data_IF_416784340801
#
_entry.id   IF_416784340801
#
_cell.length_a   1.000
_cell.length_b   1.000
_cell.length_c   1.000
_cell.angle_alpha   90.00
_cell.angle_beta   90.00
_cell.angle_gamma   90.00
#
_symmetry.space_group_name_H-M   'P 1'
#
loop_
_entity.id
_entity.type
_entity.pdbx_description
1 polymer ?
#
# COMPACT_ATOMS: atom_id res chain seq x y z
N UNK A 1 13.85 -9.11 74.41
CA UNK A 1 13.92 -9.23 72.69
C UNK A 1 14.62 -8.33 72.70
N UNK A 2 15.59 -8.07 71.37
CA UNK A 2 16.19 -6.38 70.86
C UNK A 2 14.95 -5.95 69.95
N UNK A 3 14.86 -4.82 70.32
CA UNK A 3 13.97 -4.03 69.76
C UNK A 3 14.83 -3.44 68.29
N UNK A 4 13.64 -3.84 67.33
CA UNK A 4 14.20 -3.56 65.94
C UNK A 4 14.29 -2.05 65.66
N UNK A 5 15.95 -1.65 65.61
CA UNK A 5 16.00 -0.31 65.46
C UNK A 5 16.38 0.25 63.80
N UNK A 6 16.50 -1.02 62.86
CA UNK A 6 16.24 -0.16 61.54
C UNK A 6 15.46 -0.74 60.89
N UNK A 7 14.79 -0.51 59.38
CA UNK A 7 14.30 -1.15 58.41
C UNK A 7 14.65 -2.00 57.53
N UNK A 8 16.16 -2.32 57.91
CA UNK A 8 16.46 -3.43 57.06
C UNK A 8 16.44 -4.68 58.17
N UNK A 9 15.88 -4.67 59.26
CA UNK A 9 15.55 -5.85 60.16
C UNK A 9 14.40 -6.29 60.38
N UNK A 10 13.70 -5.16 59.68
CA UNK A 10 12.19 -5.96 59.48
C UNK A 10 11.70 -7.11 58.29
N UNK A 11 10.90 -7.88 58.79
CA UNK A 11 10.54 -8.93 57.87
C UNK A 11 9.72 -8.43 56.81
N UNK A 12 9.88 -9.13 55.43
CA UNK A 12 8.63 -8.50 54.25
C UNK A 12 8.07 -9.76 54.09
N UNK A 13 7.84 -10.77 54.77
CA UNK A 13 6.70 -11.56 54.38
C UNK A 13 5.41 -11.42 55.99
N UNK A 14 4.65 -10.96 55.39
CA UNK A 14 2.87 -10.61 56.50
C UNK A 14 3.14 -11.32 57.51
N UNK A 15 2.94 -13.07 57.36
CA UNK A 15 2.66 -14.52 58.10
C UNK A 15 3.76 -14.53 58.85
N UNK A 16 5.00 -13.37 58.95
CA UNK A 16 6.02 -13.41 60.13
C UNK A 16 6.30 -11.75 60.82
N UNK A 17 5.33 -11.09 60.52
CA UNK A 17 5.29 -10.08 61.13
C UNK A 17 4.42 -9.95 62.36
N UNK A 18 3.53 -11.05 62.79
CA UNK A 18 2.80 -11.61 64.49
C UNK A 18 4.19 -12.46 64.93
N UNK A 19 4.48 -12.12 66.28
CA UNK A 19 5.20 -12.79 66.79
C UNK A 19 4.77 -14.46 66.95
N UNK A 20 5.64 -15.32 66.92
CA UNK A 20 5.87 -16.74 66.90
C UNK A 20 6.64 -16.52 68.24
N UNK A 21 5.25 -17.27 69.46
CA UNK A 21 5.89 -17.88 70.51
C UNK A 21 5.31 -16.34 72.11
N UNK A 22 5.13 -16.53 72.85
CA UNK A 22 4.42 -15.76 73.85
C UNK A 22 5.44 -14.60 74.41
N UNK A 23 5.38 -13.68 74.56
CA UNK A 23 4.74 -12.54 75.10
C UNK A 23 4.54 -11.45 74.37
N UNK A 24 3.59 -10.68 74.37
CA UNK A 24 3.04 -9.73 73.91
C UNK A 24 4.03 -8.56 74.38
N UNK A 25 4.44 -8.27 72.90
CA UNK A 25 5.11 -6.62 73.15
C UNK A 25 3.94 -5.72 73.01
N UNK A 26 3.73 -4.67 74.20
CA UNK A 26 2.98 -3.73 74.22
C UNK A 26 2.53 -3.05 72.97
N UNK A 27 1.01 -3.10 72.87
CA UNK A 27 0.52 -2.42 71.75
C UNK A 27 0.56 -1.42 70.88
N UNK A 28 1.52 -0.94 71.03
CA UNK A 28 2.34 0.13 70.22
C UNK A 28 3.47 -0.31 69.54
N UNK A 29 4.29 -1.23 70.29
CA UNK A 29 5.64 -1.99 69.52
C UNK A 29 5.11 -2.93 68.17
N UNK A 30 3.92 -3.80 68.56
CA UNK A 30 3.40 -4.37 67.53
C UNK A 30 2.94 -3.85 66.55
N UNK A 31 2.24 -2.24 66.50
CA UNK A 31 1.69 -1.46 65.73
C UNK A 31 2.74 -0.89 64.95
N UNK A 32 3.73 -0.58 65.48
CA UNK A 32 5.57 -0.05 65.24
C UNK A 32 5.77 -1.29 64.00
N UNK A 33 6.07 -2.85 64.71
CA UNK A 33 6.87 -3.48 63.73
C UNK A 33 5.97 -3.82 62.42
N UNK A 34 4.64 -3.83 62.82
CA UNK A 34 3.59 -3.38 61.25
C UNK A 34 3.89 -3.02 60.56
N UNK A 35 3.78 -1.65 60.89
CA UNK A 35 4.14 -0.24 60.09
C UNK A 35 5.12 -0.47 59.70
N UNK A 36 6.84 -0.54 60.28
CA UNK A 36 7.82 -0.97 59.55
C UNK A 36 8.00 -2.12 58.57
N UNK A 37 7.20 -3.16 59.02
CA UNK A 37 7.36 -4.14 58.12
C UNK A 37 6.42 -3.58 56.70
N UNK A 38 5.40 -3.53 56.81
CA UNK A 38 4.85 -2.41 55.67
C UNK A 38 5.32 -1.64 54.94
N UNK A 39 6.43 -0.64 55.57
CA UNK A 39 7.39 0.12 54.44
C UNK A 39 8.03 -0.42 54.66
N UNK A 40 8.99 -1.80 54.94
CA UNK A 40 10.03 -2.42 54.37
C UNK A 40 9.23 -3.26 52.59
N UNK A 41 7.79 -4.01 53.13
CA UNK A 41 7.32 -4.21 51.62
C UNK A 41 7.14 -3.19 50.65
N UNK A 42 6.64 -1.44 50.67
CA UNK A 42 6.41 -0.84 50.37
C UNK A 42 8.14 -0.29 49.42
N UNK A 43 9.33 -0.35 50.37
CA UNK A 43 10.77 -0.31 50.05
C UNK A 43 11.47 -1.06 49.06
N UNK A 44 10.86 -2.75 49.11
CA UNK A 44 11.29 -3.63 48.45
C UNK A 44 10.64 -3.90 47.26
N UNK A 45 9.39 -3.04 46.61
CA UNK A 45 8.31 -3.40 45.42
C UNK A 45 7.60 -4.17 45.93
N UNK A 46 7.17 -4.44 46.67
CA UNK A 46 5.75 -5.12 46.93
C UNK A 46 4.08 -3.83 46.66
N UNK A 47 4.72 -2.48 46.42
CA UNK A 47 3.80 -1.97 46.00
C UNK A 47 3.56 -1.86 44.76
N UNK A 48 4.13 -2.70 43.64
CA UNK A 48 3.80 -2.53 42.21
C UNK A 48 3.27 -4.11 42.14
N UNK A 49 2.20 -4.59 41.62
CA UNK A 49 1.67 -6.21 41.36
C UNK A 49 2.96 -6.83 40.43
N UNK A 50 3.09 -8.11 41.08
CA UNK A 50 4.03 -8.85 40.04
C UNK A 50 3.19 -8.80 38.81
N UNK A 51 4.19 -9.26 37.62
CA UNK A 51 3.17 -8.95 35.87
C UNK A 51 3.47 -7.62 35.69
N UNK A 52 2.98 -6.52 37.03
CA UNK A 52 3.14 -5.19 36.01
C UNK A 52 4.09 -4.85 35.00
N UNK A 53 4.06 -4.35 33.88
CA UNK A 53 5.44 -3.89 32.73
C UNK A 53 4.97 -2.17 32.82
N UNK A 54 7.05 -1.76 33.17
CA UNK A 54 7.13 -0.70 33.09
C UNK A 54 8.38 -0.45 31.94
N UNK A 55 8.11 0.83 31.35
CA UNK A 55 9.32 1.16 30.66
C UNK A 55 10.47 1.78 31.56
N UNK A 56 11.87 2.07 31.33
CA UNK A 56 12.36 2.58 32.19
C UNK A 56 13.81 3.20 30.97
N UNK A 57 14.50 4.29 31.03
CA UNK A 57 15.50 4.72 30.28
C UNK A 57 16.68 4.58 30.98
N UNK A 58 16.80 3.19 30.96
CA UNK A 58 18.20 2.42 31.34
C UNK A 58 18.17 1.04 30.94
N UNK A 59 19.68 0.81 30.33
CA UNK A 59 19.94 -0.81 29.86
C UNK A 59 19.63 -2.10 30.68
N UNK A 60 20.21 -1.81 32.09
CA UNK A 60 20.00 -2.47 33.29
C UNK A 60 18.49 -2.96 33.50
N UNK A 61 18.54 -3.77 34.06
CA UNK A 61 16.69 -4.24 34.46
C UNK A 61 17.28 -3.09 36.24
N UNK A 62 16.20 -2.26 36.90
CA UNK A 62 15.87 -1.80 37.37
C UNK A 62 15.50 -3.26 38.93
N UNK A 63 15.81 -3.12 40.08
CA UNK A 63 15.97 -4.04 41.42
C UNK A 63 14.64 -4.81 41.46
N UNK A 64 13.76 -5.44 41.19
CA UNK A 64 13.25 -6.60 41.00
C UNK A 64 11.98 -6.25 39.82
N UNK A 65 12.51 -6.17 38.88
CA UNK A 65 12.24 -6.34 37.27
C UNK A 65 13.03 -7.21 36.36
N UNK A 66 12.35 -7.55 35.52
CA UNK A 66 12.80 -8.26 34.26
C UNK A 66 12.95 -7.91 33.08
N UNK A 67 14.12 -7.88 32.20
CA UNK A 67 13.59 -7.65 30.72
C UNK A 67 13.20 -7.92 29.80
N UNK A 68 12.03 -7.63 29.15
CA UNK A 68 11.03 -8.23 28.41
C UNK A 68 11.92 -8.26 27.05
N UNK A 69 12.85 -9.26 26.86
CA UNK A 69 13.43 -9.71 25.70
C UNK A 69 13.53 -11.21 25.30
N UNK A 70 12.34 -11.51 26.06
CA UNK A 70 12.06 -13.51 25.58
C UNK A 70 13.38 -14.25 26.63
N UNK A 71 14.07 -14.22 27.52
CA UNK A 71 15.22 -14.70 28.13
C UNK A 71 14.31 -15.57 28.38
N UNK A 72 14.72 -17.19 28.96
CA UNK A 72 14.40 -18.03 30.08
C UNK A 72 14.93 -18.03 31.35
N UNK A 73 13.74 -18.53 32.16
CA UNK A 73 14.27 -17.90 33.87
C UNK A 73 13.66 -19.40 34.49
N UNK A 74 14.28 -19.07 35.79
CA UNK A 74 13.78 -19.98 36.81
C UNK A 74 12.54 -20.03 37.32
N UNK A 75 11.77 -21.09 37.82
CA UNK A 75 10.73 -21.04 37.95
C UNK A 75 10.97 -21.16 39.74
N UNK A 76 11.65 -21.57 40.01
CA UNK A 76 11.91 -21.20 41.67
C UNK A 76 12.41 -19.87 41.93
N UNK A 77 13.62 -19.70 41.43
CA UNK A 77 14.02 -18.08 41.41
C UNK A 77 13.26 -17.02 41.16
N UNK A 78 11.74 -16.99 40.38
CA UNK A 78 10.79 -16.32 40.03
C UNK A 78 9.89 -17.00 39.85
N UNK A 79 9.53 -17.32 41.28
CA UNK A 79 8.10 -18.17 41.69
C UNK A 79 6.75 -17.36 41.81
N UNK A 80 7.13 -15.86 41.68
CA UNK A 80 5.79 -15.36 41.77
C UNK A 80 5.18 -15.12 40.40
N UNK A 81 6.06 -14.33 39.77
CA UNK A 81 6.45 -14.36 37.99
C UNK A 81 5.63 -15.24 37.52
N UNK A 82 6.24 -16.50 37.72
CA UNK A 82 5.68 -17.89 37.17
C UNK A 82 4.22 -17.87 37.65
N UNK A 83 3.99 -18.18 39.05
CA UNK A 83 2.26 -17.57 38.94
C UNK A 83 1.47 -17.07 38.59
N UNK A 84 2.19 -15.46 38.20
CA UNK A 84 1.03 -14.71 37.05
C UNK A 84 1.25 -15.16 35.83
N UNK A 85 1.80 -15.35 35.02
CA UNK A 85 2.48 -16.20 33.99
C UNK A 85 1.37 -17.14 33.95
N UNK A 86 1.15 -18.03 34.44
CA UNK A 86 0.42 -19.36 34.64
C UNK A 86 -1.03 -19.03 35.15
N UNK A 87 -1.68 -17.74 35.54
CA UNK A 87 -2.69 -17.46 35.54
C UNK A 87 -3.18 -16.28 34.68
N UNK A 88 -2.00 -15.95 34.16
CA UNK A 88 -2.24 -14.65 33.64
C UNK A 88 -3.32 -14.57 32.01
N UNK A 89 -3.46 -15.78 31.59
CA UNK A 89 -4.18 -16.18 30.05
C UNK A 89 -3.10 -15.76 28.81
N UNK A 90 -2.27 -15.03 29.31
CA UNK A 90 -0.95 -14.97 28.16
C UNK A 90 0.18 -15.53 28.41
N UNK A 91 -0.31 -17.22 27.96
CA UNK A 91 0.47 -17.68 28.05
C UNK A 91 0.47 -19.01 26.99
N UNK A 92 1.87 -19.59 26.29
CA UNK A 92 1.45 -20.51 25.41
C UNK A 92 2.86 -21.62 25.67
N UNK A 93 2.76 -22.84 24.75
CA UNK A 93 3.63 -23.77 25.08
C UNK A 93 4.83 -23.20 24.01
N UNK A 94 6.40 -23.65 24.45
CA UNK A 94 7.86 -23.26 24.37
C UNK A 94 7.75 -23.43 22.67
N UNK A 95 7.14 -24.44 21.77
CA UNK A 95 6.42 -25.19 20.70
C UNK A 95 6.21 -23.91 19.95
N UNK A 96 5.02 -23.40 20.28
CA UNK A 96 4.50 -22.33 19.91
C UNK A 96 4.72 -21.00 20.13
N UNK A 97 5.44 -20.76 20.71
CA UNK A 97 6.26 -19.59 21.15
C UNK A 97 7.40 -19.15 20.26
N UNK A 98 8.53 -20.32 19.96
CA UNK A 98 9.71 -20.87 18.94
C UNK A 98 8.85 -20.78 17.27
N UNK A 99 8.01 -20.95 17.34
CA UNK A 99 6.60 -21.19 16.33
C UNK A 99 6.84 -19.47 15.32
N UNK A 100 7.77 -18.91 15.29
CA UNK A 100 7.76 -17.50 14.38
C UNK A 100 7.73 -16.48 15.31
N UNK A 101 7.25 -15.90 15.13
CA UNK A 101 7.45 -14.57 15.73
C UNK A 101 5.90 -14.19 16.50
N UNK A 102 4.79 -14.76 15.83
CA UNK A 102 3.14 -14.48 16.49
C UNK A 102 2.85 -14.24 17.54
N UNK A 103 3.53 -15.25 18.54
CA UNK A 103 3.30 -15.54 19.87
C UNK A 103 4.27 -14.80 20.83
N UNK A 104 5.16 -14.68 20.37
CA UNK A 104 6.48 -13.86 21.30
C UNK A 104 6.15 -12.72 22.45
N UNK A 105 5.22 -12.55 22.29
CA UNK A 105 4.34 -11.37 23.20
C UNK A 105 3.61 -12.03 24.26
N UNK A 106 4.34 -13.66 24.65
CA UNK A 106 2.89 -13.69 25.63
C UNK A 106 4.07 -14.59 26.74
N UNK A 107 4.03 -15.14 27.66
CA UNK A 107 5.12 -15.80 28.49
C UNK A 107 4.92 -17.02 27.32
N UNK A 108 6.23 -18.39 27.74
CA UNK A 108 6.59 -19.46 27.09
C UNK A 108 6.13 -20.19 28.78
N UNK A 109 5.85 -21.47 28.70
CA UNK A 109 5.81 -22.96 29.64
C UNK A 109 7.24 -23.16 29.41
N UNK A 110 8.38 -22.45 28.75
CA UNK A 110 9.54 -23.23 28.73
C UNK A 110 9.67 -24.69 29.04
N UNK A 111 10.68 -25.28 29.42
CA UNK A 111 10.90 -26.72 29.31
C UNK A 111 9.55 -27.22 30.11
N UNK A 112 8.60 -26.65 30.23
CA UNK A 112 7.51 -27.66 31.33
C UNK A 112 7.78 -27.70 32.69
N UNK A 113 9.22 -27.86 33.41
CA UNK A 113 9.40 -28.17 34.19
C UNK A 113 10.09 -27.00 35.27
N UNK A 114 10.96 -26.72 34.51
CA UNK A 114 12.38 -25.58 35.43
C UNK A 114 12.19 -24.84 35.43
N UNK A 115 11.79 -23.94 34.23
CA UNK A 115 11.74 -22.72 33.63
C UNK A 115 10.35 -22.14 32.77
N UNK A 116 10.54 -21.21 32.32
CA UNK A 116 9.39 -19.92 31.94
C UNK A 116 10.49 -19.16 30.73
N UNK A 117 9.82 -19.08 30.02
CA UNK A 117 10.03 -17.42 29.33
C UNK A 117 9.34 -16.20 29.07
N UNK A 118 9.93 -15.29 29.31
CA UNK A 118 9.09 -13.80 29.65
C UNK A 118 9.05 -13.53 28.32
N UNK A 119 7.85 -12.75 27.87
CA UNK A 119 7.72 -12.14 26.35
C UNK A 119 9.08 -10.92 25.86
N UNK A 120 9.03 -11.52 24.94
CA UNK A 120 10.14 -10.23 23.84
C UNK A 120 8.74 -9.44 23.24
N UNK A 121 9.58 -7.93 23.81
CA UNK A 121 8.68 -6.92 23.22
C UNK A 121 9.68 -5.77 22.11
N UNK A 122 10.90 -6.42 22.46
CA UNK A 122 12.19 -5.74 21.27
C UNK A 122 11.46 -5.02 20.00
N UNK A 123 11.68 -3.28 19.84
CA UNK A 123 11.30 -2.99 18.63
C UNK A 123 10.22 -2.97 18.62
N UNK A 124 8.99 -3.65 19.30
CA UNK A 124 7.44 -3.88 18.91
C UNK A 124 6.75 -2.49 19.55
N UNK A 125 5.52 -1.88 19.26
CA UNK A 125 4.44 -1.24 19.03
C UNK A 125 3.73 -1.69 20.22
N UNK A 126 3.17 -1.36 21.52
CA UNK A 126 2.26 -2.24 21.99
C UNK A 126 0.89 -1.52 21.92
N UNK A 127 -0.01 -1.79 21.08
CA UNK A 127 -1.33 -1.71 21.11
C UNK A 127 -2.51 -2.44 22.06
N UNK A 128 -3.06 -1.77 22.87
CA UNK A 128 -4.38 -2.01 23.72
C UNK A 128 -5.20 -3.03 22.73
N UNK A 129 -5.78 -4.12 23.72
CA UNK A 129 -6.61 -5.33 23.23
C UNK A 129 -7.89 -4.81 22.86
N UNK A 130 -8.40 -5.84 22.06
CA UNK A 130 -9.67 -4.65 21.75
C UNK A 130 -10.92 -4.64 22.54
N UNK A 131 -10.75 -6.05 23.23
CA UNK A 131 -11.56 -6.67 24.67
C UNK A 131 -12.94 -6.32 24.18
N UNK A 132 -13.00 -6.66 22.32
CA UNK A 132 -14.71 -7.14 22.07
C UNK A 132 -15.11 -5.74 22.08
N UNK A 133 -14.19 -4.64 22.00
CA UNK A 133 -14.98 -3.47 21.28
C UNK A 133 -15.24 -3.12 20.41
N UNK A 134 -14.67 -4.27 19.03
CA UNK A 134 -15.12 -4.36 17.97
C UNK A 134 -14.33 -3.50 16.88
N UNK A 135 -13.00 -2.88 17.44
CA UNK A 135 -11.98 -2.17 16.21
C UNK A 135 -11.13 -3.23 15.98
N UNK A 136 -10.83 -4.28 16.53
CA UNK A 136 -9.72 -5.00 15.99
C UNK A 136 -10.62 -6.94 16.54
N UNK A 137 -11.33 -7.51 16.18
CA UNK A 137 -11.82 -8.55 16.54
C UNK A 137 -11.04 -9.36 16.60
N UNK A 138 -11.25 -10.51 17.44
CA UNK A 138 -10.43 -11.72 17.42
C UNK A 138 -9.17 -11.93 17.78
N UNK A 139 -8.40 -10.32 17.71
CA UNK A 139 -6.62 -10.42 18.62
C UNK A 139 -6.82 -10.75 19.89
N UNK A 140 -5.81 -11.88 20.25
CA UNK A 140 -5.35 -12.73 21.14
C UNK A 140 -4.66 -12.13 22.12
N UNK A 141 -4.39 -11.92 23.23
CA UNK A 141 -3.33 -10.88 24.08
C UNK A 141 -2.27 -11.51 23.86
N UNK A 142 -1.21 -10.76 24.07
CA UNK A 142 -0.21 -11.08 23.21
C UNK A 142 0.27 -11.38 22.02
N UNK A 143 -0.29 -11.78 21.21
CA UNK A 143 -0.17 -11.67 19.49
C UNK A 143 0.56 -10.95 18.53
N UNK A 144 1.07 -11.34 18.54
CA UNK A 144 2.40 -10.16 17.16
C UNK A 144 0.87 -10.01 15.69
N UNK A 145 1.47 -9.08 15.50
CA UNK A 145 0.77 -8.19 14.22
C UNK A 145 2.00 -8.05 13.29
N UNK A 146 2.31 -8.47 12.22
CA UNK A 146 3.10 -7.81 11.35
C UNK A 146 2.37 -5.51 10.89
N UNK A 147 3.40 -5.48 10.69
CA UNK A 147 2.75 -3.93 10.02
C UNK A 147 1.46 -3.89 8.59
N UNK A 148 0.68 -3.32 8.54
CA UNK A 148 -0.05 -3.19 7.51
C UNK A 148 -0.33 -1.98 7.13
N UNK A 149 -0.59 -0.92 6.05
CA UNK A 149 -1.29 0.46 5.85
C UNK A 149 -2.59 -0.02 5.18
N UNK A 150 -3.15 0.85 6.08
CA UNK A 150 -4.77 1.25 5.43
C UNK A 150 -4.38 1.26 3.93
N UNK A 151 -5.85 0.10 3.29
CA UNK A 151 -5.60 0.49 1.78
C UNK A 151 -5.94 1.81 1.28
N UNK A 152 -6.00 2.12 0.41
CA UNK A 152 -5.48 3.74 -0.30
C UNK A 152 -4.74 3.56 -1.71
N UNK A 153 -5.44 4.66 -2.70
CA UNK A 153 -4.82 4.31 -4.03
C UNK A 153 -4.32 5.95 -4.09
N UNK A 154 -3.54 5.84 -5.71
CA UNK A 154 -3.38 7.33 -6.01
C UNK A 154 -3.50 7.84 -6.91
N UNK A 155 -4.09 8.66 -7.59
CA UNK A 155 -4.30 9.15 -8.84
C UNK A 155 -3.20 9.37 -9.89
N UNK A 156 -2.97 8.83 -11.16
CA UNK A 156 -1.83 9.67 -11.98
C UNK A 156 -2.47 10.70 -12.96
N UNK A 157 -1.92 11.55 -13.02
CA UNK A 157 -2.46 12.04 -14.50
C UNK A 157 -1.39 12.27 -15.31
N UNK A 158 -1.25 12.05 -17.04
CA UNK A 158 -0.30 11.80 -18.03
C UNK A 158 -0.77 13.32 -18.67
N UNK A 159 0.28 14.32 -18.10
CA UNK A 159 0.36 15.41 -19.45
C UNK A 159 -0.40 15.29 -21.03
N UNK A 160 -1.20 16.07 -21.03
CA UNK A 160 -1.22 16.01 -22.93
C UNK A 160 -0.16 16.18 -23.45
N UNK A 161 0.17 15.31 -24.94
CA UNK A 161 1.25 16.22 -25.49
C UNK A 161 1.00 15.66 -26.91
N UNK A 162 1.24 16.42 -27.49
CA UNK A 162 1.17 16.20 -28.96
C UNK A 162 1.98 15.57 -29.74
N UNK A 163 1.31 14.66 -30.85
CA UNK A 163 1.84 13.89 -32.16
C UNK A 163 1.96 14.21 -33.08
N UNK A 164 3.07 14.95 -33.75
CA UNK A 164 3.08 15.60 -34.81
C UNK A 164 2.69 14.98 -36.07
N UNK A 165 1.60 14.81 -37.21
CA UNK A 165 1.36 13.91 -38.25
C UNK A 165 2.04 15.10 -39.29
N UNK A 166 2.73 14.33 -40.19
CA UNK A 166 3.49 15.05 -41.60
C UNK A 166 3.15 13.99 -42.83
N UNK A 167 2.60 14.57 -43.35
CA UNK A 167 2.04 13.90 -44.93
C UNK A 167 3.40 14.34 -45.86
N UNK A 168 4.28 14.00 -46.35
CA UNK A 168 5.58 13.89 -47.62
C UNK A 168 4.75 14.47 -48.40
N UNK A 169 3.57 14.85 -48.48
CA UNK A 169 2.49 14.41 -50.51
C UNK A 169 2.30 13.03 -50.84
N UNK A 170 1.15 13.41 -51.37
CA UNK A 170 1.01 11.90 -52.62
C UNK A 170 0.54 12.66 -53.81
N UNK A 171 0.48 12.08 -54.93
CA UNK A 171 -0.08 12.17 -56.32
C UNK A 171 -1.43 11.95 -56.64
N UNK A 172 -2.29 12.35 -57.17
CA UNK A 172 -3.47 11.87 -57.82
C UNK A 172 -3.19 11.86 -59.44
N UNK A 173 -4.05 11.01 -60.14
CA UNK A 173 -4.41 10.95 -61.41
C UNK A 173 -5.47 11.41 -61.89
N UNK A 174 -5.02 12.30 -63.26
CA UNK A 174 -6.41 12.96 -63.38
C UNK A 174 -6.54 12.44 -65.17
N UNK A 175 -7.89 12.01 -65.50
CA UNK A 175 -8.40 11.66 -66.65
C UNK A 175 -9.05 12.44 -67.10
N UNK A 176 -9.04 12.73 -68.61
CA UNK A 176 -10.46 13.38 -69.61
C UNK A 176 -11.04 12.14 -70.25
N UNK A 177 -12.20 12.29 -70.42
CA UNK A 177 -12.85 11.42 -71.16
C UNK A 177 -12.40 12.06 -73.07
N UNK A 178 -13.02 10.84 -73.99
CA UNK A 178 -12.53 11.41 -75.44
C UNK A 178 -13.88 12.32 -75.66
N UNK A 179 -14.04 13.51 -76.00
CA UNK A 179 -15.29 14.26 -76.53
C UNK A 179 -14.97 15.35 -77.64
N UNK A 180 -15.74 16.38 -78.49
CA UNK A 180 -15.42 17.09 -79.03
C UNK A 180 -15.62 16.01 -80.71
N UNK A 181 -15.76 14.93 -80.81
CA UNK A 181 -15.71 14.59 -82.17
C UNK A 181 -17.17 15.49 -83.07
N UNK A 182 -17.46 15.75 -83.87
CA UNK A 182 -18.41 16.54 -84.42
C UNK A 182 -18.07 16.30 -86.39
N UNK A 183 -18.84 16.76 -86.61
CA UNK A 183 -18.76 17.07 -88.19
C UNK A 183 -19.51 18.61 -88.99
N UNK A 184 -19.48 19.02 -89.75
CA UNK A 184 -19.91 20.34 -90.65
C UNK A 184 -20.68 19.54 -91.70
N UNK A 185 -22.17 20.28 -91.82
CA UNK A 185 -22.56 20.14 -93.11
C UNK A 185 -21.92 21.17 -93.84
N UNK A 186 -21.74 20.45 -95.16
CA UNK A 186 -21.40 21.44 -96.48
C UNK A 186 -22.47 21.66 -97.57
N UNK A 187 -23.22 23.07 -97.52
CA UNK A 187 -24.55 23.15 -98.29
C UNK A 187 -23.77 23.44 -99.43
N UNK A 188 -23.58 22.83 -100.78
CA UNK A 188 -23.10 23.29 -101.67
C UNK A 188 -24.44 23.96 -102.52
N UNK A 189 -24.83 25.35 -103.00
CA UNK A 189 -25.49 25.45 -103.56
C UNK A 189 -25.45 25.45 -105.07
N UNK A 190 -26.08 24.22 -105.58
CA UNK A 190 -26.36 24.16 -107.22
C UNK A 190 -27.07 25.25 -107.97
N UNK A 191 -27.04 25.47 -108.76
CA UNK A 191 -27.78 25.99 -109.84
C UNK A 191 -28.22 25.53 -111.05
N UNK A 192 -29.53 25.23 -110.80
CA UNK A 192 -29.98 24.38 -111.78
C UNK A 192 -30.61 25.45 -113.26
N UNK A 193 -29.98 25.40 -114.08
CA UNK A 193 -29.82 26.66 -115.37
C UNK A 193 -30.84 25.13 -116.54
N UNK A 194 -32.08 25.72 -117.02
CA UNK A 194 -32.84 24.75 -117.79
C UNK A 194 -33.01 25.57 -118.81
N UNK A 195 -32.56 25.37 -120.04
CA UNK A 195 -32.06 25.54 -121.28
C UNK A 195 -32.94 24.96 -122.52
N UNK A 196 -33.37 26.27 -123.46
CA UNK A 196 -33.95 25.29 -125.05
C UNK A 196 -33.16 25.15 -126.24
N UNK A 197 -33.50 24.58 -126.49
CA UNK A 197 -32.90 23.66 -127.81
C UNK A 197 -31.86 24.66 -128.52
N UNK A 198 -30.73 23.86 -128.94
CA UNK A 198 -29.48 24.68 -129.27
C UNK A 198 -28.81 25.94 -128.80
N UNK A 199 -28.62 25.90 -127.80
CA UNK A 199 -28.05 26.88 -126.34
C UNK A 199 -26.58 26.26 -126.07
N UNK A 200 -25.29 26.75 -126.26
CA UNK A 200 -24.16 26.19 -125.67
C UNK A 200 -23.95 26.36 -123.73
N UNK A 201 -23.38 25.79 -122.97
CA UNK A 201 -23.34 25.51 -121.82
C UNK A 201 -22.60 26.60 -121.30
N UNK A 202 -23.14 27.22 -120.12
CA UNK A 202 -22.32 28.13 -119.56
C UNK A 202 -21.30 27.08 -118.47
N UNK A 203 -20.38 27.60 -118.14
CA UNK A 203 -19.80 27.19 -117.25
C UNK A 203 -20.37 27.37 -115.98
N UNK A 204 -20.79 26.17 -115.13
CA UNK A 204 -21.48 26.08 -113.92
C UNK A 204 -20.26 26.44 -112.35
N UNK A 205 -20.27 27.30 -111.85
CA UNK A 205 -19.98 27.89 -110.77
C UNK A 205 -20.39 27.47 -109.82
N UNK A 206 -20.08 26.89 -109.00
CA UNK A 206 -20.25 26.43 -107.75
C UNK A 206 -19.57 27.40 -106.60
N UNK A 207 -20.17 28.94 -106.00
CA UNK A 207 -19.46 29.60 -105.40
C UNK A 207 -19.29 28.55 -103.72
N UNK A 208 -17.86 28.66 -102.97
CA UNK A 208 -17.79 28.15 -101.43
C UNK A 208 -18.59 28.56 -101.00
N UNK A 209 -19.71 27.64 -100.42
CA UNK A 209 -20.32 27.65 -98.83
C UNK A 209 -19.16 27.67 -98.35
N UNK A 210 -19.78 28.63 -96.79
CA UNK A 210 -19.06 28.16 -95.51
C UNK A 210 -19.77 26.37 -95.11
N UNK A 211 -19.00 25.94 -94.03
CA UNK A 211 -19.40 25.19 -93.35
C UNK A 211 -20.17 25.48 -91.95
N UNK A 212 -21.21 24.82 -91.39
CA UNK A 212 -22.08 25.24 -90.40
C UNK A 212 -21.04 25.20 -89.26
N UNK A 213 -21.50 26.97 -88.17
CA UNK A 213 -20.59 26.38 -86.80
C UNK A 213 -20.88 25.46 -86.28
N UNK A 214 -20.24 24.35 -85.49
CA UNK A 214 -20.28 23.13 -84.62
C UNK A 214 -18.89 23.17 -84.23
N UNK A 215 -18.61 22.27 -83.28
CA UNK A 215 -17.99 21.36 -82.31
C UNK A 215 -17.17 22.12 -80.89
N UNK A 216 -18.53 23.12 -80.32
CA UNK A 216 -18.01 23.21 -79.12
C UNK A 216 -18.72 21.97 -77.91
N UNK A 217 -17.55 21.74 -77.21
CA UNK A 217 -18.06 20.61 -76.50
C UNK A 217 -17.54 21.06 -75.10
N UNK A 218 -17.39 20.54 -73.87
CA UNK A 218 -16.96 20.04 -72.85
C UNK A 218 -16.20 18.46 -72.50
N UNK A 219 -15.44 18.81 -71.68
CA UNK A 219 -14.77 17.34 -71.20
C UNK A 219 -15.16 16.96 -69.65
N UNK A 220 -15.46 15.50 -69.20
CA UNK A 220 -15.59 15.56 -67.71
C UNK A 220 -14.33 15.04 -67.29
N UNK A 221 -13.55 15.45 -66.44
CA UNK A 221 -12.37 15.59 -65.27
C UNK A 221 -12.99 14.48 -64.38
N UNK A 222 -11.92 13.63 -64.67
CA UNK A 222 -12.21 12.63 -63.72
C UNK A 222 -10.85 12.53 -62.73
N UNK A 223 -10.93 13.18 -61.77
CA UNK A 223 -10.08 12.62 -60.93
C UNK A 223 -9.56 11.46 -59.79
N UNK A 224 -8.83 10.32 -59.80
CA UNK A 224 -8.82 9.15 -58.80
C UNK A 224 -8.51 9.76 -57.80
N UNK A 225 -9.39 8.87 -56.51
CA UNK A 225 -8.91 9.14 -55.37
C UNK A 225 -7.80 8.37 -55.25
N UNK A 226 -6.49 8.90 -54.19
CA UNK A 226 -5.53 8.77 -53.67
C UNK A 226 -5.53 9.59 -51.75
N UNK A 227 -4.83 8.62 -51.06
CA UNK A 227 -4.90 8.70 -49.87
C UNK A 227 -3.65 8.85 -49.52
N UNK A 228 -3.22 9.61 -48.32
CA UNK A 228 -1.84 9.90 -47.75
C UNK A 228 -1.21 9.15 -47.29
N UNK A 229 -1.89 7.49 -47.45
CA UNK A 229 -1.84 6.45 -46.61
C UNK A 229 -1.32 6.43 -44.32
N UNK A 230 -1.62 7.19 -44.25
CA UNK A 230 -1.50 7.91 -42.72
C UNK A 230 -2.42 7.12 -42.04
N UNK A 231 -1.77 6.73 -41.07
CA UNK A 231 -2.65 6.35 -40.12
C UNK A 231 -2.14 6.25 -38.61
N UNK A 232 -3.41 6.72 -37.68
CA UNK A 232 -2.81 6.49 -36.10
C UNK A 232 -3.65 5.40 -35.09
N UNK A 233 -2.26 4.36 -34.80
CA UNK A 233 -2.94 3.56 -34.25
C UNK A 233 -2.65 3.94 -32.48
N UNK A 234 -4.04 3.56 -31.84
CA UNK A 234 -4.13 3.36 -30.17
C UNK A 234 -2.60 2.27 -29.92
N UNK A 235 -1.71 2.96 -28.60
CA UNK A 235 -0.58 2.27 -28.23
C UNK A 235 -0.92 2.67 -26.71
N UNK A 236 -0.71 1.43 -25.69
CA UNK A 236 -0.34 1.96 -24.26
C UNK A 236 0.62 2.39 -24.21
N UNK A 237 0.61 3.08 -22.72
CA UNK A 237 1.20 3.53 -22.22
C UNK A 237 1.70 3.13 -21.23
N UNK A 238 3.12 2.55 -21.21
CA UNK A 238 3.46 1.81 -19.89
C UNK A 238 4.08 2.51 -18.50
N UNK A 239 2.71 2.68 -17.90
CA UNK A 239 2.61 3.16 -16.17
C UNK A 239 3.10 1.87 -15.82
N UNK A 240 3.85 2.43 -14.40
CA UNK A 240 4.52 1.72 -13.29
C UNK A 240 4.65 2.48 -12.01
N UNK A 241 3.88 1.93 -10.99
CA UNK A 241 4.29 2.49 -9.75
C UNK A 241 5.55 1.82 -8.88
N UNK A 242 6.34 2.48 -8.92
CA UNK A 242 7.38 1.62 -8.09
C UNK A 242 6.86 2.18 -6.70
N UNK A 243 7.98 1.00 -5.51
CA UNK A 243 7.85 1.08 -4.22
C UNK A 243 8.26 2.35 -3.46
N UNK A 244 7.73 3.00 -2.53
CA UNK A 244 8.47 3.75 -1.96
C UNK A 244 8.31 3.63 -0.42
N UNK A 245 9.33 3.98 0.08
CA UNK A 245 9.19 3.75 1.64
C UNK A 245 10.82 2.90 2.10
N UNK A 246 10.39 2.06 3.63
CA UNK A 246 11.11 1.71 4.31
C UNK A 246 10.30 0.42 4.55
N UNK A 247 11.30 -0.92 4.53
CA UNK A 247 10.32 -2.15 4.90
C UNK A 247 9.70 -1.93 6.24
N UNK A 248 9.23 -1.14 6.89
CA UNK A 248 8.41 -0.74 8.00
C UNK A 248 8.11 0.56 8.43
N UNK A 249 6.94 0.59 8.51
CA UNK A 249 5.83 2.09 8.87
C UNK A 249 6.04 2.36 10.21
N UNK A 250 6.99 3.19 10.42
CA UNK A 250 7.33 3.78 11.77
C UNK A 250 6.57 5.12 12.25
N UNK A 251 6.31 5.41 13.15
CA UNK A 251 5.73 6.39 13.96
C UNK A 251 7.08 7.34 14.37
N UNK A 252 7.01 8.45 14.34
CA UNK A 252 8.17 9.37 15.12
C UNK A 252 8.04 8.21 16.92
N UNK A 253 9.27 7.70 16.91
CA UNK A 253 9.79 7.31 18.06
C UNK A 253 10.78 7.55 19.13
N UNK A 254 10.93 6.92 19.99
CA UNK A 254 11.54 6.98 21.34
C UNK A 254 11.90 5.35 22.07
N UNK A 255 13.09 5.05 22.03
CA UNK A 255 13.30 3.75 22.14
C UNK A 255 13.93 3.57 23.90
N UNK A 256 12.75 2.81 24.76
CA UNK A 256 12.99 2.11 26.07
C UNK A 256 12.74 0.57 26.33
N UNK A 257 13.85 -0.11 26.73
CA UNK A 257 13.43 -0.91 27.12
C UNK A 257 12.31 -1.52 28.16
N UNK A 258 11.08 -2.56 28.01
CA UNK A 258 10.52 -3.22 28.70
C UNK A 258 11.01 -3.82 29.74
N UNK A 259 10.23 -3.59 31.51
CA UNK A 259 10.52 -4.76 31.87
C UNK A 259 9.45 -5.01 32.98
N UNK A 260 9.46 -6.32 33.42
CA UNK A 260 8.48 -6.83 34.18
C UNK A 260 8.75 -7.18 35.83
N UNK A 261 7.76 -6.60 36.40
CA UNK A 261 7.79 -7.03 38.28
C UNK A 261 8.21 -8.40 38.36
N UNK A 262 8.92 -8.88 38.79
CA UNK A 262 8.66 -10.48 39.50
C UNK A 262 8.83 -10.58 41.15
#
# INVERSE_FOLDING_TARGET
MAVTTTLAACSTNPALNGPDGSDLPSTLDDAIRYALSFIAQLRDGAGVAVGTMVRAPTLNAPPGYLKMNGQVVSRTTYAALWAFAAASGCITTEAIWGAGTTWQGQFSTGDGVSNFRVPDLRGLFLRNLDESRGFDPGRAIGAFQDHENVIHGHGYTDPTHAHGVSDPGHGHSASADIQGSHTHAYNASQNTLSLGPGAATAALMTGPSGTSADGAHSHNISIGPNGTGIAIFASGVGITIHNSGGADGRPRNIAFPYYIKY
#
